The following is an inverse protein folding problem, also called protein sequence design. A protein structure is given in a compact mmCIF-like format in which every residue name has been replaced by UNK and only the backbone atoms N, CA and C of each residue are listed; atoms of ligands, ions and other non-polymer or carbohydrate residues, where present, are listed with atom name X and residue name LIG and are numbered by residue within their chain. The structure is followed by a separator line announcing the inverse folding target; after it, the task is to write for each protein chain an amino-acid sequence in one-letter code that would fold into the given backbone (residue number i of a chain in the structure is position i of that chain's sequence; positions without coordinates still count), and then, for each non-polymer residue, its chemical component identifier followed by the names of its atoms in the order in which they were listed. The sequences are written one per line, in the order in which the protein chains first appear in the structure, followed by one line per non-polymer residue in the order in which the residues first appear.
data_IF_605981350928
#
_entry.id   IF_605981350928
#
_cell.length_a   1.000
_cell.length_b   1.000
_cell.length_c   1.000
_cell.angle_alpha   90.00
_cell.angle_beta   90.00
_cell.angle_gamma   90.00
#
_symmetry.space_group_name_H-M   'P 1'
#
loop_
_entity.id
_entity.type
_entity.pdbx_description
1 polymer ?
#
# COMPACT_ATOMS: atom_id res chain seq x y z
N UNK A 1 10.33 17.56 24.04
CA UNK A 1 9.45 16.37 23.89
C UNK A 1 8.70 16.43 22.51
N UNK A 2 9.70 16.62 21.62
CA UNK A 2 8.72 16.81 19.91
C UNK A 2 9.29 15.75 18.88
N UNK A 3 10.81 15.70 19.05
CA UNK A 3 11.14 14.80 18.39
C UNK A 3 10.55 13.15 18.01
N UNK A 4 10.18 12.86 19.43
CA UNK A 4 9.83 10.87 19.72
C UNK A 4 8.26 11.01 18.94
N UNK A 5 7.59 11.66 19.16
CA UNK A 5 6.42 11.46 18.24
C UNK A 5 6.23 11.80 17.22
N UNK A 6 7.24 11.90 16.18
CA UNK A 6 7.37 11.83 14.86
C UNK A 6 8.11 10.82 14.19
N UNK A 7 8.93 10.31 15.20
CA UNK A 7 9.32 9.10 14.71
C UNK A 7 8.69 7.67 15.35
N UNK A 8 7.80 7.61 15.73
CA UNK A 8 6.57 6.76 16.01
C UNK A 8 5.42 6.82 14.94
N UNK A 9 4.83 7.73 14.24
CA UNK A 9 4.71 8.09 12.71
C UNK A 9 5.10 7.42 11.84
N UNK A 10 6.19 7.56 11.82
CA UNK A 10 7.22 7.13 10.88
C UNK A 10 7.07 6.14 10.27
N UNK A 11 7.28 5.60 11.83
CA UNK A 11 7.22 3.31 11.78
C UNK A 11 5.95 2.49 11.28
N UNK A 12 5.11 3.10 11.24
CA UNK A 12 3.80 2.93 11.08
C UNK A 12 3.54 3.24 9.40
N UNK A 13 3.79 4.48 8.33
CA UNK A 13 3.56 5.04 7.09
C UNK A 13 4.80 3.79 6.63
N UNK A 14 5.81 3.70 7.28
CA UNK A 14 7.22 2.75 6.46
C UNK A 14 6.47 1.70 6.43
N UNK A 15 5.57 0.91 7.33
CA UNK A 15 5.45 -0.83 7.75
C UNK A 15 4.20 -0.93 6.83
N UNK A 16 3.66 -0.06 6.61
CA UNK A 16 2.52 -0.08 5.32
C UNK A 16 3.31 -0.17 4.15
N UNK A 17 3.86 1.13 3.62
CA UNK A 17 4.57 0.68 2.13
C UNK A 17 5.37 -0.55 2.09
N UNK A 18 5.97 -1.03 2.91
CA UNK A 18 6.86 -2.65 3.09
C UNK A 18 5.95 -3.76 2.41
N UNK A 19 4.86 -3.67 3.74
CA UNK A 19 4.00 -5.05 3.33
C UNK A 19 2.91 -4.70 1.73
N UNK A 20 2.72 -3.37 1.63
CA UNK A 20 2.17 -3.20 0.28
C UNK A 20 3.57 -3.70 -1.01
N UNK A 21 4.43 -3.63 -0.56
CA UNK A 21 5.92 -4.16 -1.34
C UNK A 21 5.61 -5.37 -1.80
N UNK A 22 5.59 -5.86 -0.79
CA UNK A 22 5.92 -7.77 -0.68
C UNK A 22 4.87 -8.24 -1.14
N UNK A 23 3.56 -7.83 -1.22
CA UNK A 23 2.20 -8.05 -1.62
C UNK A 23 1.99 -8.00 -3.21
N UNK A 24 2.63 -6.89 -3.73
CA UNK A 24 3.18 -6.09 -4.83
C UNK A 24 4.05 -7.26 -5.48
N UNK A 25 5.43 -7.63 -5.09
CA UNK A 25 6.10 -8.73 -5.53
C UNK A 25 5.02 -10.03 -5.45
N UNK A 26 4.53 -10.61 -4.78
CA UNK A 26 3.84 -12.08 -4.62
C UNK A 26 2.55 -12.00 -5.35
N UNK A 27 1.59 -10.91 -6.06
CA UNK A 27 0.61 -10.69 -6.89
C UNK A 27 1.18 -10.83 -8.47
N UNK A 28 2.93 -10.20 -8.52
CA UNK A 28 3.61 -10.28 -9.98
C UNK A 28 3.71 -11.81 -9.87
N UNK A 29 4.41 -12.51 -8.82
CA UNK A 29 5.32 -13.53 -8.48
C UNK A 29 3.60 -14.70 -9.32
N UNK A 30 2.77 -14.54 -8.66
CA UNK A 30 1.71 -15.48 -8.74
C UNK A 30 1.00 -15.20 -10.24
N UNK A 31 1.51 -14.28 -10.75
CA UNK A 31 1.12 -14.34 -11.92
C UNK A 31 2.10 -14.84 -13.00
N UNK A 32 2.64 -14.71 -12.91
CA UNK A 32 4.08 -15.03 -13.83
C UNK A 32 4.40 -15.80 -14.06
N UNK A 33 4.89 -16.71 -15.68
CA UNK A 33 4.95 -17.97 -15.76
C UNK A 33 6.46 -17.75 -15.23
N UNK A 34 6.97 -18.92 -15.06
CA UNK A 34 6.48 -20.43 -14.46
C UNK A 34 5.57 -20.42 -13.22
N UNK A 35 6.03 -19.57 -12.14
CA UNK A 35 5.52 -19.44 -10.55
C UNK A 35 3.66 -19.45 -10.63
N UNK A 36 3.44 -19.08 -11.58
CA UNK A 36 2.01 -19.29 -11.75
C UNK A 36 1.20 -21.08 -12.18
N UNK A 37 2.07 -21.85 -12.62
CA UNK A 37 1.64 -22.98 -12.22
C UNK A 37 2.05 -23.73 -11.06
N UNK A 38 3.06 -22.98 -10.25
CA UNK A 38 3.14 -23.73 -9.16
C UNK A 38 2.24 -22.88 -7.84
N UNK A 39 1.93 -21.62 -8.49
CA UNK A 39 0.70 -21.28 -7.16
C UNK A 39 -0.47 -22.13 -7.26
N UNK A 40 -0.59 -22.24 -8.47
CA UNK A 40 -2.11 -23.19 -9.25
C UNK A 40 -2.32 -24.31 -8.35
N UNK A 41 -0.68 -24.88 -8.69
CA UNK A 41 -0.52 -26.55 -7.66
C UNK A 41 -0.48 -26.51 -6.13
N UNK A 42 0.03 -24.85 -5.86
CA UNK A 42 0.58 -24.72 -4.58
C UNK A 42 -0.78 -24.50 -3.61
N UNK A 43 -1.70 -23.65 -3.97
CA UNK A 43 -3.10 -22.83 -3.49
C UNK A 43 -2.41 -21.23 -2.98
N UNK A 44 -1.67 -20.98 -4.11
CA UNK A 44 -1.16 -19.73 -3.73
C UNK A 44 -1.89 -18.66 -4.55
N UNK A 45 -2.55 -17.53 -4.19
CA UNK A 45 -3.44 -16.19 -4.40
C UNK A 45 -3.18 -14.91 -4.50
N UNK A 46 -3.67 -14.24 -5.48
CA UNK A 46 -3.56 -12.59 -4.88
C UNK A 46 -3.96 -12.22 -4.03
N UNK A 47 -3.32 -11.61 -3.30
CA UNK A 47 -3.69 -10.81 -1.96
C UNK A 47 -3.72 -9.06 -2.24
N UNK A 48 -4.88 -8.72 -1.15
CA UNK A 48 -5.06 -7.21 -1.18
C UNK A 48 -4.06 -6.37 -0.49
N UNK A 49 -3.94 -4.92 -0.57
CA UNK A 49 -2.90 -4.18 -0.59
C UNK A 49 -3.94 -4.07 0.97
N UNK A 50 -2.83 -3.45 1.82
CA UNK A 50 -3.10 -2.39 3.30
C UNK A 50 -3.65 -1.46 2.47
N UNK A 51 -5.22 -1.15 2.26
CA UNK A 51 -5.90 0.23 2.84
C UNK A 51 -5.47 1.05 3.89
N UNK A 52 -5.04 2.57 3.56
CA UNK A 52 -4.98 3.15 4.89
C UNK A 52 -6.25 4.15 4.63
N UNK A 53 -6.90 4.44 5.41
CA UNK A 53 -8.19 5.54 5.40
C UNK A 53 -7.18 6.80 4.46
N UNK A 54 -7.34 6.83 3.14
CA UNK A 54 -6.49 8.19 2.35
C UNK A 54 -7.82 8.72 1.78
N UNK A 55 -9.05 8.11 1.85
CA UNK A 55 -10.13 8.00 1.34
C UNK A 55 -10.85 9.58 2.42
N UNK A 56 -10.59 10.26 3.41
CA UNK A 56 -10.76 11.66 3.94
C UNK A 56 -9.23 12.35 3.14
N UNK A 57 -9.04 12.53 2.08
CA UNK A 57 -8.38 13.11 1.41
C UNK A 57 -9.54 14.32 0.64
N UNK A 58 -9.84 15.37 1.47
CA UNK A 58 -10.61 15.91 0.94
C UNK A 58 -10.18 17.08 0.37
N UNK A 59 -10.29 16.86 -0.95
CA UNK A 59 -9.38 17.54 -2.52
C UNK A 59 -10.07 19.17 -1.67
N UNK A 60 -8.86 19.87 -1.55
CA UNK A 60 -8.88 21.52 -0.93
C UNK A 60 -9.77 22.23 -2.34
N UNK A 61 -11.17 22.40 -2.86
CA UNK A 61 -11.93 23.26 -3.39
C UNK A 61 -11.37 24.31 -3.07
N UNK A 62 -10.73 24.61 -4.33
CA UNK A 62 -9.56 25.84 -4.40
C UNK A 62 -10.72 26.86 -5.40
N UNK A 63 -11.32 27.58 -4.66
CA UNK A 63 -12.05 28.73 -5.40
C UNK A 63 -11.35 29.91 -6.33
N UNK A 64 -11.20 30.16 -7.49
CA UNK A 64 -10.44 31.18 -8.04
C UNK A 64 -11.54 31.97 -8.09
N UNK A 65 -11.98 33.02 -6.66
CA UNK A 65 -12.50 34.52 -6.74
C UNK A 65 -12.29 34.79 -8.14
N UNK A 66 -12.29 35.09 -9.42
CA UNK A 66 -11.91 35.64 -10.12
C UNK A 66 -12.87 36.74 -10.29
N UNK A 67 -12.60 38.28 -9.74
CA UNK A 67 -13.40 39.44 -10.02
C UNK A 67 -12.59 40.60 -9.99
#
# INVERSE_FOLDING_TARGET
MSRATGLLRASSASARRFYNGSVRELNTAVESFPLSLVARWGGFSPRSYFETDASHRSLPTVGFSGS
#
